data_IF_603101097560
#
_entry.id   IF_603101097560
#
_cell.length_a   1.000
_cell.length_b   1.000
_cell.length_c   1.000
_cell.angle_alpha   90.00
_cell.angle_beta   90.00
_cell.angle_gamma   90.00
#
_symmetry.space_group_name_H-M   'P 1'
#
loop_
_entity.id
_entity.type
_entity.pdbx_description
1 polymer ?
#
# COMPACT_ATOMS: atom_id res chain seq x y z
N UNK A 1 -19.77 -3.68 11.19
CA UNK A 1 -19.39 -4.71 11.55
C UNK A 1 -18.20 -4.81 12.38
N UNK A 2 -16.74 -4.39 12.69
CA UNK A 2 -15.83 -4.40 13.61
C UNK A 2 -15.87 -3.37 14.68
N UNK A 3 -16.41 -2.01 14.66
CA UNK A 3 -16.79 -2.01 15.66
C UNK A 3 -18.21 -2.02 16.29
N UNK A 4 -19.02 -2.72 15.75
CA UNK A 4 -20.37 -3.99 16.26
C UNK A 4 -19.08 -4.92 17.16
N UNK A 5 -18.48 -5.76 16.43
CA UNK A 5 -18.02 -6.56 17.10
C UNK A 5 -16.93 -6.28 18.33
N UNK A 6 -16.61 -5.30 18.37
CA UNK A 6 -16.09 -4.72 19.52
C UNK A 6 -17.37 -4.63 20.83
N UNK A 7 -18.05 -3.49 19.90
CA UNK A 7 -19.05 -3.88 21.47
C UNK A 7 -19.89 -4.93 22.07
N UNK A 8 -19.62 -6.18 21.07
CA UNK A 8 -20.71 -7.02 21.44
C UNK A 8 -19.59 -8.32 22.13
N UNK A 9 -18.29 -7.72 22.90
CA UNK A 9 -17.67 -8.34 24.08
C UNK A 9 -18.48 -8.03 25.59
N UNK A 10 -18.38 -9.54 25.98
CA UNK A 10 -19.04 -9.28 27.79
C UNK A 10 -18.75 -8.46 28.59
N UNK A 11 -17.66 -8.02 28.57
CA UNK A 11 -16.46 -7.62 29.55
C UNK A 11 -16.39 -6.04 28.50
N UNK A 12 -16.43 -5.31 29.88
CA UNK A 12 -16.50 -3.73 29.16
C UNK A 12 -14.92 -2.75 29.18
N UNK A 13 -13.57 -4.26 29.74
CA UNK A 13 -12.21 -4.45 29.56
C UNK A 13 -12.14 -4.48 27.85
N UNK A 14 -12.32 -5.43 28.03
CA UNK A 14 -12.12 -5.92 26.51
C UNK A 14 -12.75 -4.97 25.58
N UNK A 15 -14.13 -4.87 25.36
CA UNK A 15 -15.10 -3.59 24.67
C UNK A 15 -13.97 -3.12 24.01
N UNK A 16 -12.90 -2.07 25.40
CA UNK A 16 -12.60 -0.76 25.30
C UNK A 16 -10.96 -1.13 24.08
N UNK A 17 -10.71 -2.28 24.69
CA UNK A 17 -9.44 -3.17 24.16
C UNK A 17 -9.44 -3.29 22.73
N UNK A 18 -10.69 -4.07 22.55
CA UNK A 18 -10.95 -3.98 20.72
C UNK A 18 -10.97 -2.76 20.26
N UNK A 19 -12.36 -2.06 20.77
CA UNK A 19 -12.36 -0.70 19.95
C UNK A 19 -11.17 0.29 19.60
N UNK A 20 -10.30 -0.03 20.91
CA UNK A 20 -8.92 0.75 20.58
C UNK A 20 -8.18 0.26 19.32
N UNK A 21 -7.73 -0.93 19.79
CA UNK A 21 -7.35 -2.16 18.11
C UNK A 21 -7.91 -1.38 17.36
N UNK A 22 -9.12 -1.92 17.25
CA UNK A 22 -9.99 -1.21 15.49
C UNK A 22 -9.25 -0.08 15.45
N UNK A 23 -9.82 1.20 16.13
CA UNK A 23 -9.41 2.24 15.77
C UNK A 23 -7.62 2.43 15.23
N UNK A 24 -7.03 1.63 15.95
CA UNK A 24 -5.99 2.23 15.47
C UNK A 24 -5.39 1.56 14.05
N UNK A 25 -5.46 0.67 13.98
CA UNK A 25 -5.44 -0.52 12.91
C UNK A 25 -6.42 -0.08 11.43
N UNK A 26 -7.56 1.11 11.63
CA UNK A 26 -8.74 1.24 10.89
C UNK A 26 -8.79 2.89 10.15
N UNK A 27 -7.95 3.26 11.43
CA UNK A 27 -7.49 4.42 11.36
C UNK A 27 -9.11 5.73 11.84
N UNK A 28 -9.93 4.95 12.82
CA UNK A 28 -10.94 5.24 13.53
C UNK A 28 -10.84 6.37 13.83
N UNK A 29 -11.92 7.43 14.49
CA UNK A 29 -11.73 8.26 15.29
C UNK A 29 -10.82 9.30 15.53
N UNK A 30 -10.61 9.72 13.97
CA UNK A 30 -10.15 10.82 13.68
C UNK A 30 -8.06 10.63 13.58
N UNK A 31 -8.08 9.12 13.41
CA UNK A 31 -6.90 8.68 13.75
C UNK A 31 -6.57 8.49 11.81
N UNK A 32 -4.71 8.81 11.64
CA UNK A 32 -4.12 8.67 10.69
C UNK A 32 -4.38 6.95 10.15
N UNK A 33 -4.53 6.99 8.88
CA UNK A 33 -4.06 5.48 8.40
C UNK A 33 -2.91 5.53 8.30
N UNK A 34 -2.34 4.58 8.52
CA UNK A 34 -0.74 3.59 9.14
C UNK A 34 -1.05 2.85 8.22
N UNK A 35 -0.50 2.50 6.72
CA UNK A 35 -0.45 1.71 5.63
C UNK A 35 0.28 0.24 6.69
N UNK A 36 1.35 0.82 7.33
CA UNK A 36 2.33 -0.66 7.90
C UNK A 36 1.61 -1.52 8.85
N UNK A 37 0.37 -0.81 9.05
CA UNK A 37 -0.42 -2.16 9.98
C UNK A 37 -1.31 -2.96 9.09
N UNK A 38 -0.88 -3.48 8.26
CA UNK A 38 -1.43 -4.60 7.11
C UNK A 38 -1.49 -5.65 7.73
N UNK A 39 -0.46 -6.39 8.51
CA UNK A 39 -0.73 -7.33 9.24
C UNK A 39 -1.98 -7.58 10.98
N UNK A 40 -1.60 -6.60 11.28
CA UNK A 40 -3.04 -6.17 12.47
C UNK A 40 -4.53 -6.20 12.28
N UNK A 41 -4.42 -5.29 11.10
CA UNK A 41 -6.23 -5.51 10.01
C UNK A 41 -6.06 -6.43 9.98
N UNK A 42 -5.42 -7.74 9.21
CA UNK A 42 -5.74 -9.03 8.98
C UNK A 42 -6.27 -10.12 10.24
N UNK A 43 -5.08 -9.47 11.33
CA UNK A 43 -5.45 -10.37 12.92
C UNK A 43 -6.61 -9.87 13.09
N UNK A 44 -7.17 -8.52 13.38
CA UNK A 44 -8.15 -8.19 13.56
C UNK A 44 -9.41 -8.67 12.89
N UNK A 45 -9.21 -8.37 11.01
CA UNK A 45 -10.16 -9.27 10.71
C UNK A 45 -10.94 -10.72 10.65
N UNK A 46 -9.48 -11.44 11.04
CA UNK A 46 -9.77 -13.07 11.27
C UNK A 46 -9.86 -13.16 13.08
N UNK A 47 -9.81 -12.46 13.82
CA UNK A 47 -10.17 -12.11 14.83
C UNK A 47 -12.00 -12.28 15.33
N UNK A 48 -12.48 -11.17 14.18
CA UNK A 48 -14.13 -10.48 14.46
C UNK A 48 -14.52 -11.52 13.70
N UNK A 49 -13.66 -12.96 12.99
CA UNK A 49 -14.59 -13.41 12.03
C UNK A 49 -15.30 -12.72 10.78
N UNK A 50 -14.57 -11.93 10.30
CA UNK A 50 -15.24 -11.24 9.04
C UNK A 50 -14.32 -11.58 8.19
N UNK A 51 -14.01 -12.31 7.71
CA UNK A 51 -13.24 -13.02 6.44
C UNK A 51 -13.27 -14.37 6.38
N UNK A 52 -13.04 -15.00 5.10
CA UNK A 52 -13.97 -16.21 5.15
C UNK A 52 -12.83 -17.59 5.67
N UNK A 53 -11.45 -16.97 5.75
CA UNK A 53 -10.56 -17.72 6.33
C UNK A 53 -10.92 -18.16 8.16
N UNK A 54 -11.55 -17.36 8.52
CA UNK A 54 -11.64 -17.06 9.77
C UNK A 54 -13.04 -18.08 10.03
N UNK A 55 -13.65 -18.62 9.00
CA UNK A 55 -15.01 -19.35 9.06
C UNK A 55 -16.30 -18.61 9.44
N UNK A 56 -16.25 -17.16 9.16
CA UNK A 56 -17.29 -16.47 9.32
C UNK A 56 -18.50 -16.44 8.14
N UNK A 57 -18.78 -17.31 7.80
CA UNK A 57 -20.04 -18.04 6.91
C UNK A 57 -21.18 -17.13 6.19
N UNK A 58 -21.99 -16.62 5.96
CA UNK A 58 -22.33 -15.72 4.63
C UNK A 58 -21.90 -13.96 5.24
N UNK A 59 -21.62 -13.44 6.25
CA UNK A 59 -21.30 -12.40 6.85
C UNK A 59 -19.90 -11.54 6.67
N UNK A 60 -18.69 -13.05 6.28
CA UNK A 60 -17.40 -12.49 5.76
C UNK A 60 -17.41 -11.76 4.38
N UNK A 61 -18.78 -11.94 3.79
CA UNK A 61 -18.25 -12.06 2.09
C UNK A 61 -18.98 -10.56 2.06
N UNK A 62 -18.56 -9.56 2.13
CA UNK A 62 -18.50 -8.70 1.28
C UNK A 62 -17.34 -7.37 2.10
N UNK A 63 -17.29 -7.51 3.61
CA UNK A 63 -16.23 -6.30 4.39
C UNK A 63 -15.06 -6.29 3.83
N UNK A 64 -14.20 -7.85 3.66
CA UNK A 64 -12.84 -8.18 3.28
C UNK A 64 -12.68 -8.27 1.69
N UNK A 65 -11.78 -7.00 1.24
CA UNK A 65 -11.75 -6.41 -0.68
C UNK A 65 -10.99 -7.64 -0.45
N UNK A 66 -10.96 -8.64 -1.26
CA UNK A 66 -9.76 -9.26 -2.08
C UNK A 66 -10.70 -10.68 -2.15
N UNK A 67 -9.65 -11.79 -2.29
CA UNK A 67 -9.97 -13.81 -3.18
C UNK A 67 -9.80 -14.23 -1.77
N UNK A 68 -10.39 -15.05 -1.40
CA UNK A 68 -10.12 -16.06 -0.47
C UNK A 68 -8.65 -16.40 -0.63
N UNK A 69 -7.82 -17.27 0.88
CA UNK A 69 -6.68 -17.79 0.57
C UNK A 69 -6.39 -18.89 1.11
N UNK A 70 -6.22 -19.82 0.45
CA UNK A 70 -6.06 -21.57 1.20
C UNK A 70 -5.29 -21.55 2.60
N UNK A 71 -5.55 -21.87 3.61
CA UNK A 71 -4.49 -21.82 4.95
C UNK A 71 -4.23 -20.49 5.02
N UNK A 72 -2.99 -20.23 5.71
CA UNK A 72 -2.78 -18.83 6.17
C UNK A 72 -2.23 -18.08 5.42
N UNK A 73 -2.28 -18.64 3.97
CA UNK A 73 -1.58 -18.10 2.71
C UNK A 73 -1.90 -15.88 2.87
N UNK A 74 -3.02 -16.12 3.78
CA UNK A 74 -3.31 -14.45 3.47
C UNK A 74 -2.27 -13.65 4.44
N UNK A 75 -2.69 -14.37 5.54
CA UNK A 75 -1.79 -13.90 6.99
C UNK A 75 -0.54 -13.52 6.41
N UNK A 76 0.55 -14.83 5.56
CA UNK A 76 1.76 -14.95 4.90
C UNK A 76 2.13 -13.11 4.09
N UNK A 77 1.08 -12.96 3.16
CA UNK A 77 0.87 -12.65 2.15
C UNK A 77 1.14 -10.65 3.28
N UNK A 78 0.06 -10.70 4.11
CA UNK A 78 -0.77 -9.39 5.21
C UNK A 78 0.96 -9.24 5.80
N UNK A 79 1.82 -10.04 6.39
CA UNK A 79 3.07 -10.25 7.04
C UNK A 79 3.91 -8.90 5.69
N UNK A 80 3.87 -10.15 4.57
CA UNK A 80 5.21 -9.77 3.12
C UNK A 80 5.07 -8.21 3.33
N UNK A 81 3.46 -7.90 2.94
CA UNK A 81 3.19 -6.30 2.69
C UNK A 81 3.41 -5.30 3.94
N UNK A 82 3.34 -5.78 5.07
CA UNK A 82 3.46 -4.79 6.17
C UNK A 82 5.18 -4.90 5.86
N UNK A 83 6.01 -5.45 5.83
CA UNK A 83 7.82 -5.47 5.62
C UNK A 83 8.13 -4.64 4.86
N UNK A 84 7.20 -5.09 3.49
CA UNK A 84 7.49 -4.19 2.09
C UNK A 84 7.12 -2.75 2.33
N UNK A 85 6.11 -2.17 3.01
CA UNK A 85 5.48 -0.89 3.26
C UNK A 85 6.45 -0.09 4.24
N UNK A 86 7.21 -1.14 5.42
CA UNK A 86 7.73 -0.54 5.99
C UNK A 86 9.17 -0.43 5.65
N UNK A 87 9.83 -0.64 4.66
CA UNK A 87 10.80 -0.83 3.60
C UNK A 87 10.96 0.13 2.76
N UNK A 88 9.95 0.15 1.79
CA UNK A 88 9.80 1.31 1.07
C UNK A 88 10.12 2.80 1.73
N UNK A 89 9.71 3.23 2.78
CA UNK A 89 9.85 4.06 3.41
C UNK A 89 11.64 4.72 3.00
N UNK A 90 12.65 3.82 3.12
CA UNK A 90 14.10 4.00 3.61
C UNK A 90 14.50 3.60 2.24
N UNK A 91 14.09 2.46 1.50
CA UNK A 91 14.60 1.71 0.17
C UNK A 91 13.61 1.12 -0.89
N UNK A 92 14.07 2.72 -1.95
CA UNK A 92 12.53 2.02 -2.49
C UNK A 92 13.06 1.17 -3.91
N UNK A 93 12.07 0.14 -3.81
CA UNK A 93 12.46 -0.65 -4.13
C UNK A 93 11.90 -0.48 -5.87
N UNK A 94 10.85 0.56 -6.18
CA UNK A 94 10.13 0.48 -7.33
C UNK A 94 10.99 0.55 -8.91
N UNK A 95 12.26 1.01 -8.27
CA UNK A 95 12.94 1.43 -9.49
C UNK A 95 13.24 -0.56 -10.42
N UNK A 96 13.42 -1.81 -9.30
CA UNK A 96 13.49 -2.76 -9.45
C UNK A 96 11.90 -3.43 -10.29
N UNK A 97 10.78 -3.34 -9.88
CA UNK A 97 9.53 -3.59 -10.22
C UNK A 97 9.30 -3.04 -11.52
N UNK A 98 10.03 -1.99 -11.59
CA UNK A 98 9.19 -0.89 -13.10
C UNK A 98 9.64 -1.65 -14.30
N UNK A 99 9.08 -1.59 -15.47
CA UNK A 99 9.81 -2.01 -16.75
C UNK A 99 10.86 -1.09 -17.31
N UNK A 100 11.57 -1.33 -18.47
CA UNK A 100 12.53 -0.70 -18.45
C UNK A 100 11.91 0.73 -18.91
N UNK A 101 11.26 0.89 -19.57
CA UNK A 101 10.53 2.27 -20.01
C UNK A 101 8.99 2.28 -19.74
N UNK A 102 8.67 3.29 -19.08
CA UNK A 102 7.26 3.42 -18.64
C UNK A 102 6.39 4.77 -18.85
N UNK A 103 5.22 5.09 -18.22
CA UNK A 103 4.85 6.59 -18.79
C UNK A 103 5.08 7.13 -16.77
N UNK A 104 4.61 8.07 -16.92
CA UNK A 104 4.41 8.47 -15.22
C UNK A 104 3.50 8.16 -14.98
N UNK A 105 2.54 8.13 -15.64
CA UNK A 105 1.18 7.02 -14.66
C UNK A 105 1.17 6.09 -13.94
N UNK A 106 1.80 5.12 -14.73
CA UNK A 106 2.37 3.24 -14.56
C UNK A 106 3.38 3.56 -12.92
N UNK A 107 4.10 4.79 -13.33
CA UNK A 107 5.22 4.85 -12.04
C UNK A 107 4.39 5.65 -10.77
N UNK A 108 3.68 6.11 -10.81
CA UNK A 108 2.71 6.46 -9.93
C UNK A 108 1.92 5.52 -9.27
N UNK A 109 0.89 4.47 -10.11
CA UNK A 109 0.16 3.36 -9.99
C UNK A 109 1.01 2.40 -9.27
N UNK A 110 2.22 2.22 -9.47
CA UNK A 110 3.10 0.92 -8.68
C UNK A 110 3.30 1.66 -7.37
N UNK A 111 4.04 3.01 -7.15
CA UNK A 111 4.35 3.84 -5.55
C UNK A 111 2.85 4.06 -5.10
N UNK A 112 1.95 3.91 -5.79
CA UNK A 112 0.71 4.06 -4.85
C UNK A 112 0.27 2.32 -4.52
N UNK A 113 0.60 1.50 -5.19
CA UNK A 113 0.31 -0.26 -4.41
C UNK A 113 1.02 -0.23 -3.83
N UNK A 114 2.81 0.10 -4.08
CA UNK A 114 3.59 -0.62 -3.14
C UNK A 114 3.33 0.51 -1.58
N UNK A 115 2.49 1.83 -1.52
CA UNK A 115 2.59 2.40 -0.36
C UNK A 115 1.07 2.35 0.42
N UNK A 116 0.49 1.66 -0.73
CA UNK A 116 -0.89 1.14 -0.01
C UNK A 116 -1.59 2.83 0.27
N UNK A 117 -1.29 3.65 -0.21
CA UNK A 117 -2.07 4.87 -0.18
C UNK A 117 -2.20 6.01 -1.77
N UNK A 118 -2.93 6.15 -1.99
CA UNK A 118 -3.05 7.57 -3.08
C UNK A 118 -2.17 8.31 -2.71
N UNK A 119 -1.76 8.77 -4.07
CA UNK A 119 -1.04 9.87 -4.00
C UNK A 119 -1.34 11.31 -5.13
N UNK A 120 -1.45 12.08 -4.87
CA UNK A 120 -1.57 13.35 -5.91
C UNK A 120 -1.11 13.61 -7.01
N UNK A 121 -1.58 13.34 -8.07
CA UNK A 121 -0.98 13.24 -8.98
C UNK A 121 0.24 14.42 -9.67
N UNK A 122 -0.45 16.00 -9.61
CA UNK A 122 0.40 16.75 -9.35
C UNK A 122 1.48 17.22 -8.65
N UNK A 123 1.34 16.68 -7.59
CA UNK A 123 2.75 16.75 -6.54
C UNK A 123 3.47 15.89 -6.79
N UNK A 124 3.20 14.59 -7.29
CA UNK A 124 3.73 13.19 -7.70
C UNK A 124 4.41 13.86 -8.89
N UNK A 125 3.99 14.51 -9.96
CA UNK A 125 4.60 14.82 -11.37
C UNK A 125 5.78 15.88 -10.72
N UNK A 126 5.71 16.86 -10.21
CA UNK A 126 6.54 18.25 -9.77
C UNK A 126 7.90 17.33 -8.94
N UNK A 127 7.35 16.25 -7.80
CA UNK A 127 8.63 15.65 -7.25
C UNK A 127 9.25 14.65 -8.35
N UNK A 128 9.02 14.02 -8.95
CA UNK A 128 9.63 12.84 -10.03
C UNK A 128 10.67 14.00 -10.89
N UNK A 129 9.87 15.64 -11.40
CA UNK A 129 11.40 16.28 -12.20
C UNK A 129 11.97 16.67 -11.41
N UNK A 130 11.65 17.53 -9.97
CA UNK A 130 12.28 17.71 -8.85
C UNK A 130 13.72 17.23 -8.83
N UNK A 131 13.75 15.83 -8.38
CA UNK A 131 14.07 14.85 -8.03
C UNK A 131 15.49 14.76 -9.35
N UNK A 132 15.21 15.03 -10.05
CA UNK A 132 15.64 13.71 -11.56
C UNK A 132 15.84 12.92 -11.89
N UNK A 133 14.68 12.35 -11.21
CA UNK A 133 14.72 10.62 -11.07
C UNK A 133 14.79 9.85 -12.66
N UNK A 134 13.73 10.53 -13.11
CA UNK A 134 13.44 10.05 -14.67
C UNK A 134 14.35 10.92 -16.15
N UNK A 135 14.17 10.33 -17.07
CA UNK A 135 14.26 11.28 -18.59
C UNK A 135 12.86 10.55 -19.45
N UNK A 136 13.28 11.43 -20.40
CA UNK A 136 11.85 11.32 -21.51
C UNK A 136 12.97 10.05 -22.13
N UNK A 137 12.01 9.38 -22.73
CA UNK A 137 12.83 8.41 -23.87
C UNK A 137 12.68 8.98 -25.37
N UNK A 138 11.71 10.12 -25.73
CA UNK A 138 10.94 10.32 -26.78
C UNK A 138 9.90 9.54 -27.59
N UNK A 139 9.64 8.57 -26.82
CA UNK A 139 8.72 7.80 -27.60
C UNK A 139 7.38 8.05 -26.52
N UNK A 140 6.43 7.13 -27.52
CA UNK A 140 5.11 7.51 -26.60
C UNK A 140 4.50 6.47 -26.67
N UNK A 141 3.37 6.20 -25.65
CA UNK A 141 3.15 5.00 -25.45
C UNK A 141 1.09 4.88 -25.87
N UNK A 142 0.55 4.14 -26.81
CA UNK A 142 -0.89 4.65 -27.00
C UNK A 142 -1.86 3.40 -25.92
N UNK A 143 -1.17 2.64 -25.34
CA UNK A 143 -1.84 2.04 -24.05
C UNK A 143 -2.73 2.14 -23.19
N UNK A 144 -2.75 3.58 -23.11
CA UNK A 144 -3.34 4.00 -22.45
C UNK A 144 -5.24 4.48 -22.51
N UNK A 145 -5.10 4.32 -23.79
CA UNK A 145 -7.00 4.29 -24.36
C UNK A 145 -7.53 5.75 -24.55
N UNK A 146 -6.18 6.86 -24.60
CA UNK A 146 -6.34 8.34 -25.22
C UNK A 146 -5.29 8.69 -25.15
N UNK A 147 -5.17 10.13 -25.02
CA UNK A 147 -3.65 11.20 -25.84
C UNK A 147 -2.59 10.49 -25.91
N UNK A 148 -2.05 10.03 -26.72
CA UNK A 148 0.00 9.35 -26.39
C UNK A 148 0.51 9.52 -25.46
N UNK A 149 0.45 8.62 -24.41
CA UNK A 149 1.47 8.60 -23.44
C UNK A 149 2.80 9.28 -23.42
N UNK A 150 3.90 9.78 -22.78
CA UNK A 150 5.36 9.91 -23.16
C UNK A 150 6.11 8.90 -21.93
N UNK A 151 6.60 8.37 -22.86
CA UNK A 151 7.62 7.07 -22.18
C UNK A 151 9.26 8.03 -21.76
N UNK A 152 9.41 7.19 -20.13
CA UNK A 152 10.73 7.52 -19.54
C UNK A 152 11.24 6.63 -19.38
N UNK A 153 12.52 6.55 -18.74
CA UNK A 153 12.99 5.25 -18.02
C UNK A 153 13.86 6.14 -17.00
N UNK A 154 14.38 5.46 -15.97
CA UNK A 154 15.15 6.11 -14.95
C UNK A 154 16.40 6.52 -15.10
N UNK A 155 17.24 7.73 -14.90
CA UNK A 155 18.37 7.93 -15.20
C UNK A 155 19.30 6.85 -14.39
N UNK A 156 20.65 6.34 -15.30
CA UNK A 156 21.62 5.97 -14.74
C UNK A 156 22.36 5.88 -13.54
N UNK A 157 22.57 7.38 -13.41
CA UNK A 157 23.09 7.97 -11.93
C UNK A 157 22.13 7.64 -10.74
N UNK A 158 20.86 7.78 -10.97
CA UNK A 158 20.06 7.03 -9.70
C UNK A 158 20.59 5.64 -9.43
N UNK A 159 20.72 4.94 -10.59
CA UNK A 159 20.77 3.85 -9.85
C UNK A 159 22.27 3.17 -9.77
N UNK A 160 22.77 3.95 -10.00
CA UNK A 160 24.08 4.32 -9.41
C UNK A 160 24.86 4.57 -8.26
N UNK A 161 23.68 5.74 -8.27
CA UNK A 161 23.96 6.29 -6.65
C UNK A 161 23.08 5.24 -5.56
N UNK A 162 21.82 4.31 -5.87
CA UNK A 162 21.18 3.25 -5.68
C UNK A 162 22.26 1.92 -4.89
N UNK A 163 23.13 1.67 -5.85
CA UNK A 163 24.25 0.91 -5.76
C UNK A 163 24.85 1.31 -4.16
N UNK A 164 24.80 2.44 -3.86
CA UNK A 164 26.26 3.07 -2.71
C UNK A 164 25.32 3.19 -1.72
N UNK A 165 23.77 3.69 -1.51
CA UNK A 165 23.45 4.98 -0.93
C UNK A 165 21.98 4.97 -0.58
N UNK A 166 20.93 4.14 -1.19
CA UNK A 166 19.78 3.41 -0.60
C UNK A 166 19.23 5.14 -0.71
N UNK A 167 19.04 5.82 -1.55
CA UNK A 167 18.24 7.28 -2.27
C UNK A 167 16.91 7.35 -1.67
N UNK A 168 16.21 7.56 -0.89
CA UNK A 168 14.72 7.78 -0.46
C UNK A 168 13.79 8.24 -1.26
N UNK A 169 12.46 7.42 -1.48
CA UNK A 169 10.88 8.17 -2.43
C UNK A 169 10.99 9.32 -1.66
N UNK A 170 10.31 9.83 -2.62
CA UNK A 170 9.18 10.75 -1.86
C UNK A 170 7.89 10.17 -0.91
N UNK A 171 8.03 9.05 -0.21
CA UNK A 171 7.20 9.00 0.56
C UNK A 171 7.04 10.22 1.90
N UNK A 172 8.72 10.29 1.79
CA UNK A 172 8.90 10.82 3.23
C UNK A 172 8.41 12.03 4.20
N UNK A 173 7.61 12.32 3.31
CA UNK A 173 6.94 13.65 4.13
C UNK A 173 5.47 14.06 3.64
N UNK A 174 4.68 13.06 5.26
CA UNK A 174 2.98 13.30 5.36
C UNK A 174 3.50 14.40 6.81
#
# INVERSE_FOLDING_TARGET
RLIEWAGGASEPTTQRERRQRAAIAFGFDDRHWNEELTLQRYELLYEAALIEEAGGGRDAIAAAAGKPMVADHRRILATGIARLRSKIKYRPVVFELMRPSFTLLQLQRTVEALAGRLINKPNFRRLVEQQDLVEETGETSLDTGGRPAKLYRFRHAVLDDRAIAGTKLPLARA
#
